data_IF_670060776375
#
_entry.id   IF_670060776375
#
_cell.length_a   1.000
_cell.length_b   1.000
_cell.length_c   1.000
_cell.angle_alpha   90.00
_cell.angle_beta   90.00
_cell.angle_gamma   90.00
#
_symmetry.space_group_name_H-M   'P 1'
#
loop_
_entity.id
_entity.type
_entity.pdbx_description
1 polymer ?
#
# COMPACT_ATOMS: atom_id res chain seq x y z
N UNK A 1 13.93 13.97 -42.15
CA UNK A 1 12.72 13.92 -41.68
C UNK A 1 11.66 12.67 -41.20
N UNK A 2 12.38 11.22 -41.97
CA UNK A 2 11.37 9.92 -42.16
C UNK A 2 11.79 9.28 -40.51
N UNK A 3 13.12 9.54 -39.28
CA UNK A 3 13.69 8.74 -38.90
C UNK A 3 12.84 8.96 -37.23
N UNK A 4 12.88 10.30 -37.14
CA UNK A 4 12.66 11.14 -36.39
C UNK A 4 10.91 10.77 -35.85
N UNK A 5 9.92 9.98 -36.27
CA UNK A 5 8.78 9.96 -36.57
C UNK A 5 8.95 8.33 -35.85
N UNK A 6 9.92 7.55 -35.94
CA UNK A 6 10.36 6.06 -36.07
C UNK A 6 10.62 5.66 -33.90
N UNK A 7 11.39 7.01 -34.05
CA UNK A 7 11.90 7.40 -32.90
C UNK A 7 10.72 7.85 -31.25
N UNK A 8 10.01 8.28 -31.60
CA UNK A 8 9.14 8.70 -30.82
C UNK A 8 7.71 7.55 -31.04
N UNK A 9 7.99 6.28 -31.84
CA UNK A 9 6.66 5.47 -31.55
C UNK A 9 7.30 4.00 -30.64
N UNK A 10 8.84 4.17 -30.33
CA UNK A 10 9.24 3.27 -29.71
C UNK A 10 9.04 3.44 -27.74
N UNK A 11 9.23 4.83 -27.70
CA UNK A 11 8.72 5.65 -26.09
C UNK A 11 7.17 5.12 -25.78
N UNK A 12 6.12 4.93 -26.33
CA UNK A 12 5.12 4.95 -26.05
C UNK A 12 4.39 3.36 -25.81
N UNK A 13 5.57 2.62 -26.39
CA UNK A 13 4.83 0.99 -26.41
C UNK A 13 5.84 0.26 -24.15
N UNK A 14 6.59 1.38 -24.17
CA UNK A 14 7.19 0.94 -22.79
C UNK A 14 6.49 0.96 -21.84
N UNK A 15 5.55 1.75 -21.80
CA UNK A 15 5.22 2.71 -20.69
C UNK A 15 3.79 1.98 -19.30
N UNK A 16 3.64 0.58 -19.91
CA UNK A 16 2.90 -0.07 -19.15
C UNK A 16 3.34 -1.22 -17.93
N UNK A 17 4.69 -1.54 -18.12
CA UNK A 17 4.85 -2.70 -17.73
C UNK A 17 4.66 -2.39 -16.27
N UNK A 18 4.05 -3.33 -15.88
CA UNK A 18 3.39 -3.40 -14.30
C UNK A 18 2.00 -1.97 -13.92
N UNK A 19 1.64 -1.89 -15.30
CA UNK A 19 0.22 -0.85 -15.35
C UNK A 19 -0.58 -1.03 -14.19
N UNK A 20 -1.02 -2.48 -13.92
CA UNK A 20 -2.38 -3.06 -13.10
C UNK A 20 -1.66 -2.76 -11.42
N UNK A 21 -0.51 -3.25 -11.72
CA UNK A 21 -0.22 -3.26 -10.12
C UNK A 21 -0.18 -1.89 -9.22
N UNK A 22 0.63 -1.28 -10.34
CA UNK A 22 0.15 0.59 -10.08
C UNK A 22 -0.32 1.20 -9.89
N UNK A 23 -1.73 0.92 -10.88
CA UNK A 23 -3.03 1.31 -10.82
C UNK A 23 -3.88 0.75 -9.59
N UNK A 24 -3.25 -0.73 -9.19
CA UNK A 24 -4.32 -0.80 -8.27
C UNK A 24 -3.38 -0.46 -6.38
N UNK A 25 -2.20 -0.01 -6.41
CA UNK A 25 -1.60 0.48 -5.28
C UNK A 25 -2.05 2.01 -5.12
N UNK A 26 -2.74 2.46 -6.39
CA UNK A 26 -3.02 3.91 -6.53
C UNK A 26 -4.35 3.75 -5.90
N UNK A 27 -5.01 2.46 -6.59
CA UNK A 27 -6.99 2.61 -5.86
C UNK A 27 -6.55 2.15 -4.37
N UNK A 28 -5.66 2.10 -3.44
CA UNK A 28 -6.22 1.33 -2.40
C UNK A 28 -6.03 2.91 -1.23
N UNK A 29 -5.55 3.97 -2.46
CA UNK A 29 -6.06 5.69 -1.56
C UNK A 29 -7.81 5.30 -1.45
N UNK A 30 -8.67 5.42 -2.65
CA UNK A 30 -10.32 5.05 -2.20
C UNK A 30 -10.74 4.10 -0.98
N UNK A 31 -9.82 3.20 -1.32
CA UNK A 31 -10.42 1.48 -0.32
C UNK A 31 -9.89 1.99 1.14
N UNK A 32 -8.83 2.59 1.20
CA UNK A 32 -8.38 3.05 2.92
C UNK A 32 -9.88 4.34 3.31
N UNK A 33 -9.50 5.17 2.27
CA UNK A 33 -10.75 6.17 2.87
C UNK A 33 -11.98 5.81 3.24
N UNK A 34 -12.63 4.90 2.53
CA UNK A 34 -13.54 3.88 2.85
C UNK A 34 -13.96 3.28 4.01
N UNK A 35 -12.15 2.80 4.47
CA UNK A 35 -11.80 1.83 5.88
C UNK A 35 -12.30 3.40 6.98
N UNK A 36 -11.53 4.21 6.27
CA UNK A 36 -11.78 5.16 7.72
C UNK A 36 -12.84 6.04 8.09
N UNK A 37 -13.66 5.73 7.33
CA UNK A 37 -15.32 6.30 6.82
C UNK A 37 -15.89 5.42 8.56
N UNK A 38 -15.88 3.73 8.34
CA UNK A 38 -16.12 3.05 8.72
C UNK A 38 -15.53 2.55 10.01
N UNK A 39 -14.53 2.72 10.02
CA UNK A 39 -13.94 2.23 11.03
C UNK A 39 -13.96 2.63 12.78
N UNK A 40 -15.02 3.32 12.88
CA UNK A 40 -15.91 3.77 14.08
C UNK A 40 -17.02 3.04 14.31
N UNK A 41 -17.92 2.44 13.25
CA UNK A 41 -18.90 2.19 13.22
C UNK A 41 -18.98 0.76 12.92
N UNK A 42 -20.31 0.09 13.32
CA UNK A 42 -20.37 -1.52 13.75
C UNK A 42 -19.98 -2.47 12.63
N UNK A 43 -19.58 -3.51 12.68
CA UNK A 43 -19.09 -5.02 12.36
C UNK A 43 -20.13 -5.14 10.70
N UNK A 44 -21.20 -4.55 10.39
CA UNK A 44 -22.20 -5.30 9.33
C UNK A 44 -21.03 -5.64 8.44
N UNK A 45 -21.90 -6.50 7.99
CA UNK A 45 -21.64 -7.37 6.25
C UNK A 45 -21.43 -6.12 5.56
N UNK A 46 -21.50 -5.13 5.34
CA UNK A 46 -21.45 -4.10 4.45
C UNK A 46 -19.91 -3.68 4.80
N UNK A 47 -19.70 -3.09 5.92
CA UNK A 47 -18.45 -2.59 6.70
C UNK A 47 -17.59 -3.78 6.50
N UNK A 48 -17.42 -5.19 6.70
CA UNK A 48 -16.65 -6.31 6.42
C UNK A 48 -16.65 -6.24 5.12
N UNK A 49 -17.33 -6.28 4.23
CA UNK A 49 -16.88 -6.20 2.64
C UNK A 49 -15.81 -4.58 2.36
N UNK A 50 -16.32 -4.03 3.21
CA UNK A 50 -15.27 -2.69 2.85
C UNK A 50 -13.81 -2.83 2.84
N UNK A 51 -13.63 -3.32 4.71
CA UNK A 51 -12.37 -4.19 5.33
C UNK A 51 -11.54 -5.31 4.28
N UNK A 52 -12.65 -6.12 4.17
CA UNK A 52 -12.40 -7.10 2.96
C UNK A 52 -11.43 -6.17 2.14
N UNK A 53 -12.25 -5.10 0.96
CA UNK A 53 -11.42 -4.47 -0.34
C UNK A 53 -10.19 -4.11 0.23
N UNK A 54 -9.94 -3.24 1.22
CA UNK A 54 -8.75 -2.38 1.22
C UNK A 54 -7.43 -3.45 1.36
N UNK A 55 -7.90 -4.37 2.81
CA UNK A 55 -6.87 -5.02 3.15
C UNK A 55 -6.60 -6.61 2.28
N UNK A 56 -7.34 -6.59 1.75
CA UNK A 56 -7.40 -8.07 0.51
C UNK A 56 -6.21 -7.19 -0.96
N UNK A 57 -6.73 -5.83 -1.26
CA UNK A 57 -5.89 -4.92 -2.01
C UNK A 57 -4.32 -4.85 -1.58
N UNK A 58 -4.51 -4.19 -0.09
CA UNK A 58 -2.72 -4.32 0.06
C UNK A 58 -2.06 -5.85 0.13
N UNK A 59 -2.91 -6.91 0.50
CA UNK A 59 -1.93 -8.05 0.38
C UNK A 59 -1.77 -8.38 -0.96
N UNK A 60 -2.47 -7.99 -1.70
CA UNK A 60 -2.49 -8.75 -3.41
C UNK A 60 -1.37 -7.69 -4.20
N UNK A 61 -1.33 -6.27 -3.67
CA UNK A 61 -0.36 -5.66 -4.38
C UNK A 61 0.98 -6.26 -3.66
N UNK A 62 0.97 -6.00 -2.34
CA UNK A 62 2.30 -6.74 -1.98
C UNK A 62 2.95 -8.17 -1.82
N UNK A 63 1.86 -8.78 -2.54
CA UNK A 63 2.62 -10.07 -2.91
C UNK A 63 3.37 -10.09 -4.51
N UNK A 64 2.85 -9.03 -5.04
CA UNK A 64 3.43 -8.85 -6.66
C UNK A 64 4.70 -8.09 -6.24
N UNK A 65 4.55 -7.23 -5.44
CA UNK A 65 5.89 -6.49 -5.40
C UNK A 65 6.97 -7.58 -4.42
N UNK A 66 6.77 -8.22 -3.63
CA UNK A 66 7.63 -9.17 -2.57
C UNK A 66 8.15 -10.48 -3.62
N UNK A 67 7.63 -10.96 -4.67
CA UNK A 67 7.69 -12.55 -5.23
C UNK A 67 8.23 -11.81 -6.76
N UNK A 68 8.05 -10.80 -7.19
CA UNK A 68 8.69 -10.01 -9.08
C UNK A 68 9.56 -9.51 -8.96
N UNK A 69 10.79 -10.19 -8.67
CA UNK A 69 12.10 -9.19 -8.46
C UNK A 69 12.35 -8.55 -9.88
N UNK A 70 12.25 -8.81 -11.11
CA UNK A 70 11.51 -7.57 -12.44
C UNK A 70 10.91 -7.05 -11.53
N UNK A 71 9.65 -6.82 -11.52
CA UNK A 71 9.17 -5.60 -11.03
C UNK A 71 9.55 -4.89 -9.22
N UNK A 72 10.49 -5.47 -8.96
CA UNK A 72 11.43 -4.53 -7.45
C UNK A 72 12.30 -4.00 -8.77
N UNK A 73 13.27 -4.35 -9.20
CA UNK A 73 14.13 -3.71 -10.27
C UNK A 73 13.31 -2.49 -10.80
N UNK A 74 12.54 -2.88 -11.81
CA UNK A 74 11.56 -1.83 -12.49
C UNK A 74 10.82 -0.47 -11.20
N UNK A 75 10.84 -0.99 -10.17
CA UNK A 75 10.34 0.16 -9.18
C UNK A 75 11.09 0.90 -8.78
N UNK A 76 12.64 0.17 -8.25
CA UNK A 76 14.10 0.83 -7.84
C UNK A 76 14.36 1.98 -8.80
N UNK A 77 14.40 1.64 -10.21
CA UNK A 77 14.75 2.73 -11.19
C UNK A 77 13.65 3.15 -11.50
N UNK A 78 12.12 2.91 -11.47
CA UNK A 78 11.65 3.96 -11.52
C UNK A 78 10.99 4.91 -10.53
N UNK A 79 11.86 4.76 -9.08
CA UNK A 79 11.18 4.57 -7.78
C UNK A 79 10.03 6.08 -8.06
N UNK A 80 10.57 7.18 -7.73
CA UNK A 80 10.24 8.74 -8.01
C UNK A 80 8.81 9.19 -8.77
N UNK A 81 9.02 7.84 -9.84
CA UNK A 81 7.16 8.14 -10.44
C UNK A 81 6.49 7.42 -10.16
N UNK A 82 6.32 6.45 -9.17
CA UNK A 82 5.40 5.68 -8.58
C UNK A 82 5.04 6.24 -6.76
N UNK A 83 6.20 6.71 -6.49
CA UNK A 83 6.85 7.04 -5.06
C UNK A 83 7.00 8.55 -4.44
N UNK A 84 6.08 8.95 -4.31
CA UNK A 84 6.18 10.57 -3.75
C UNK A 84 6.53 11.04 -2.23
N UNK A 85 6.49 11.72 -1.56
CA UNK A 85 6.15 12.20 0.10
C UNK A 85 4.68 11.45 0.27
N UNK A 86 3.70 11.79 -0.61
CA UNK A 86 2.37 11.81 -0.34
C UNK A 86 1.98 9.92 -0.20
N UNK A 87 2.52 9.20 -0.93
CA UNK A 87 2.03 8.05 -1.07
C UNK A 87 1.57 7.46 -0.17
N UNK A 88 2.40 7.15 0.95
CA UNK A 88 2.34 6.58 2.23
C UNK A 88 1.20 7.08 3.06
N UNK A 89 0.76 8.52 3.03
CA UNK A 89 -0.38 8.94 3.56
C UNK A 89 -1.55 8.76 2.93
N UNK A 90 -1.29 8.73 1.79
CA UNK A 90 -2.48 8.12 0.63
C UNK A 90 -2.94 6.41 0.98
N UNK A 91 -2.02 5.71 1.29
CA UNK A 91 -2.23 4.45 1.14
C UNK A 91 -2.28 3.37 2.89
N UNK A 92 -1.55 4.21 3.02
CA UNK A 92 -1.35 3.07 4.63
C UNK A 92 -2.75 4.08 5.75
N UNK A 93 -3.12 3.36 6.36
CA UNK A 93 -3.99 3.30 7.17
C UNK A 93 -3.60 3.85 8.61
N UNK A 94 -4.30 4.87 9.29
CA UNK A 94 -3.99 5.13 10.53
C UNK A 94 -3.45 4.01 11.74
N UNK A 95 -2.44 4.17 12.59
CA UNK A 95 -2.09 3.13 13.39
C UNK A 95 -3.89 3.27 14.53
N UNK A 96 -4.39 4.19 14.77
CA UNK A 96 -5.31 4.73 15.29
C UNK A 96 -6.94 4.08 14.82
N UNK A 97 -6.86 3.97 14.16
CA UNK A 97 -7.95 3.37 13.11
C UNK A 97 -8.05 1.82 12.64
N UNK A 98 -6.55 1.42 12.60
CA UNK A 98 -5.88 0.12 12.73
C UNK A 98 -6.07 -0.80 14.22
N UNK A 99 -6.29 -0.04 15.55
CA UNK A 99 -6.01 -0.54 16.14
C UNK A 99 -8.10 -0.88 16.93
N UNK A 100 -8.56 0.47 16.26
CA UNK A 100 -10.21 0.26 16.35
C UNK A 100 -10.81 -0.75 16.23
N UNK A 101 -10.30 -1.75 15.17
CA UNK A 101 -10.55 -2.33 13.71
C UNK A 101 -9.98 -3.50 14.55
N UNK A 102 -9.05 -3.92 15.32
CA UNK A 102 -8.58 -4.89 15.52
C UNK A 102 -9.60 -4.96 16.86
N UNK A 103 -9.45 -4.15 17.81
CA UNK A 103 -10.93 -3.88 18.73
C UNK A 103 -12.39 -4.98 18.63
N UNK A 104 -12.55 -4.90 17.47
CA UNK A 104 -13.75 -5.02 16.83
C UNK A 104 -13.90 -5.94 16.24
N UNK A 105 -12.63 -6.57 15.84
CA UNK A 105 -12.56 -7.50 15.13
C UNK A 105 -12.07 -9.06 15.83
N UNK A 106 -11.71 -8.44 17.44
CA UNK A 106 -11.47 -9.49 18.22
C UNK A 106 -13.18 -9.44 19.51
N UNK A 107 -13.58 -10.66 19.30
CA UNK A 107 -14.60 -10.78 20.11
C UNK A 107 -14.57 -12.15 20.80
N UNK A 108 -14.39 -12.04 22.60
CA UNK A 108 -14.18 -13.29 23.26
C UNK A 108 -13.09 -13.85 23.38
N UNK A 109 -11.93 -13.61 22.22
CA UNK A 109 -10.93 -14.13 22.12
C UNK A 109 -11.04 -14.79 21.04
N UNK A 110 -12.05 -14.95 19.86
CA UNK A 110 -11.69 -14.95 18.83
C UNK A 110 -11.98 -14.07 17.62
N UNK A 111 -10.99 -14.19 16.47
CA UNK A 111 -10.68 -12.82 15.32
C UNK A 111 -11.64 -12.99 14.53
N UNK A 112 -12.94 -11.92 14.45
CA UNK A 112 -13.95 -12.63 13.17
C UNK A 112 -13.82 -11.98 11.95
N UNK A 113 -12.95 -10.92 11.61
CA UNK A 113 -12.56 -10.37 10.38
C UNK A 113 -11.58 -11.19 9.38
N UNK A 114 -11.44 -10.61 8.52
CA UNK A 114 -10.42 -11.38 7.26
C UNK A 114 -9.16 -11.43 7.48
N UNK A 115 -8.49 -11.98 7.57
CA UNK A 115 -7.27 -12.68 8.33
C UNK A 115 -6.21 -11.43 7.86
N UNK A 116 -6.01 -10.69 6.47
CA UNK A 116 -5.41 -9.75 5.86
C UNK A 116 -5.22 -8.24 7.28
N UNK A 117 -6.80 -8.23 7.52
CA UNK A 117 -6.74 -7.36 8.86
C UNK A 117 -5.35 -7.61 9.88
N UNK A 118 -5.55 -8.49 10.34
CA UNK A 118 -4.59 -9.16 11.78
C UNK A 118 -2.99 -9.14 10.77
N UNK A 119 -2.70 -9.48 9.49
CA UNK A 119 -1.45 -9.47 8.94
C UNK A 119 -1.00 -8.39 8.39
N UNK A 120 -2.21 -7.37 8.69
CA UNK A 120 -1.52 -5.66 7.57
C UNK A 120 -0.29 -5.35 8.60
N UNK A 121 -0.27 -5.40 9.49
CA UNK A 121 1.80 -4.92 10.24
C UNK A 121 2.75 -5.52 9.88
N UNK A 122 2.49 -7.15 9.65
CA UNK A 122 3.42 -7.82 9.06
C UNK A 122 3.74 -7.86 7.83
N UNK A 123 2.45 -7.36 7.14
CA UNK A 123 2.52 -6.95 5.01
C UNK A 123 3.12 -6.03 4.86
N UNK A 124 2.96 -4.71 6.13
CA UNK A 124 3.80 -3.22 5.61
C UNK A 124 5.49 -3.55 6.39
N UNK A 125 5.66 -4.55 7.13
CA UNK A 125 7.27 -4.40 7.62
C UNK A 125 7.92 -5.82 6.69
N UNK A 126 6.98 -6.56 5.94
CA UNK A 126 8.12 -7.46 4.84
C UNK A 126 7.62 -6.74 3.49
N UNK A 127 7.20 -5.42 2.98
CA UNK A 127 7.49 -4.39 2.22
C UNK A 127 8.19 -3.66 2.38
N UNK A 128 8.59 -3.12 3.54
CA UNK A 128 9.48 -2.02 4.15
C UNK A 128 10.94 -2.61 3.17
N UNK A 129 10.75 -4.02 4.04
CA UNK A 129 12.26 -4.69 3.50
C UNK A 129 13.14 -4.52 2.12
N UNK A 130 11.82 -4.50 1.15
CA UNK A 130 12.26 -4.60 -0.51
C UNK A 130 13.14 -3.15 -1.06
N UNK A 131 12.84 -2.19 -0.15
CA UNK A 131 13.15 -0.56 -0.26
C UNK A 131 14.86 -0.34 0.21
N UNK A 132 15.28 0.09 -0.29
CA UNK A 132 16.30 0.83 -0.39
C UNK A 132 16.48 1.50 1.13
N UNK A 133 17.62 2.38 1.91
CA UNK A 133 17.29 3.22 3.09
C UNK A 133 16.64 4.27 2.61
N UNK A 134 17.11 4.63 1.47
CA UNK A 134 17.36 6.32 0.68
C UNK A 134 15.63 6.33 -0.02
N UNK A 135 15.26 5.46 -0.70
CA UNK A 135 13.86 5.27 -1.28
C UNK A 135 13.07 5.09 0.33
N UNK A 136 13.19 4.48 1.28
CA UNK A 136 12.69 4.82 2.44
C UNK A 136 12.45 6.28 3.09
N UNK A 137 13.70 6.31 3.24
CA UNK A 137 13.92 8.05 3.83
C UNK A 137 12.98 9.26 2.97
N UNK A 138 12.97 8.42 1.94
CA UNK A 138 11.65 9.53 0.61
C UNK A 138 10.68 9.83 0.98
N UNK A 139 10.14 8.62 0.78
CA UNK A 139 8.76 8.19 1.45
C UNK A 139 8.21 8.71 2.97
N UNK A 140 9.56 8.79 3.65
CA UNK A 140 9.17 9.13 5.02
C UNK A 140 9.76 10.55 5.17
N UNK A 141 9.88 11.01 4.35
CA UNK A 141 10.36 12.83 4.30
C UNK A 141 9.41 13.40 4.84
N UNK A 142 8.00 13.45 4.56
CA UNK A 142 6.55 13.47 5.44
C UNK A 142 6.82 13.05 6.94
N UNK A 143 6.81 13.78 7.50
CA UNK A 143 6.95 13.44 9.15
C UNK A 143 5.45 13.06 9.40
N UNK A 144 4.58 13.16 8.91
CA UNK A 144 3.08 12.28 9.42
C UNK A 144 3.39 11.20 8.74
N UNK A 145 3.98 10.45 7.41
CA UNK A 145 4.06 9.45 6.96
C UNK A 145 5.13 8.94 7.89
N UNK A 146 6.47 9.42 8.25
CA UNK A 146 7.02 8.58 9.21
C UNK A 146 6.59 8.96 10.75
N UNK A 147 5.52 9.11 11.01
CA UNK A 147 4.74 8.68 13.05
C UNK A 147 3.67 7.71 12.27
N UNK A 148 3.33 7.65 11.09
CA UNK A 148 2.37 6.46 10.89
C UNK A 148 2.99 5.43 10.90
N UNK A 149 4.23 5.12 10.23
CA UNK A 149 4.96 4.28 10.39
C UNK A 149 5.76 3.56 11.28
N UNK A 150 5.94 4.33 12.18
CA UNK A 150 6.77 4.05 13.46
C UNK A 150 5.57 3.31 14.33
N UNK A 151 4.42 4.42 14.29
CA UNK A 151 3.16 3.95 15.46
C UNK A 151 3.13 2.13 15.42
N UNK A 152 3.08 2.03 13.71
CA UNK A 152 2.45 0.99 13.21
C UNK A 152 3.39 -0.18 13.65
N UNK A 153 4.88 0.19 14.25
CA UNK A 153 5.94 -0.99 14.08
C UNK A 153 6.07 -1.02 12.65
N UNK A 154 6.07 -0.39 11.95
CA UNK A 154 7.01 -0.66 10.55
C UNK A 154 8.66 -0.52 10.66
N UNK A 155 8.74 0.64 10.71
CA UNK A 155 10.24 1.56 11.13
C UNK A 155 10.19 0.99 13.08
N UNK A 156 11.64 1.22 12.90
CA UNK A 156 12.46 1.36 14.33
C UNK A 156 12.83 2.66 14.66
N UNK A 157 13.04 3.25 15.77
CA UNK A 157 13.57 4.07 16.29
C UNK A 157 14.95 3.84 16.05
#
# INVERSE_FOLDING_TARGET
>A
MKYILFLSLVFILSSCKYGVTFSNLKNLETSRNDVELIATQELTTENQQILKKYFSGVKDVSYEFLNNSSMQNYTHRKFSRFFDEAICNNIILDESYYSDLMRKCSVNGFFICSEEVKLYKEILISIKKIFSEMEINTITANTACKDKLLNLGVLNE
#
